data_IF_050857163244
#
_entry.id   IF_050857163244
#
_cell.length_a   1.000
_cell.length_b   1.000
_cell.length_c   1.000
_cell.angle_alpha   90.00
_cell.angle_beta   90.00
_cell.angle_gamma   90.00
#
_symmetry.space_group_name_H-M   'P 1'
#
loop_
_entity.id
_entity.type
_entity.pdbx_description
1 polymer ?
#
# COMPACT_ATOMS: atom_id res chain seq x y z
N UNK A 1 49.72 25.80 1.15
CA UNK A 1 49.99 25.18 -0.35
C UNK A 1 50.55 23.57 -0.20
N UNK A 2 49.56 22.34 0.29
CA UNK A 2 48.89 21.23 -0.54
C UNK A 2 48.14 20.67 0.35
N UNK A 3 47.03 20.36 0.48
CA UNK A 3 46.38 20.00 -1.07
C UNK A 3 45.11 20.81 -0.51
N UNK A 4 44.15 21.35 -2.07
CA UNK A 4 43.14 21.25 -2.34
C UNK A 4 42.43 21.24 -3.29
N UNK A 5 42.77 19.82 -3.92
CA UNK A 5 42.57 19.14 -4.94
C UNK A 5 41.95 17.90 -4.86
N UNK A 6 40.73 17.51 -4.36
CA UNK A 6 40.01 16.06 -4.66
C UNK A 6 38.91 16.47 -4.19
N UNK A 7 37.43 16.37 -4.51
CA UNK A 7 36.59 15.89 -6.03
C UNK A 7 35.62 16.90 -6.09
N UNK A 8 35.57 17.75 -6.94
CA UNK A 8 34.70 18.61 -7.46
C UNK A 8 34.71 17.94 -8.88
N UNK A 9 34.00 16.22 -8.42
CA UNK A 9 33.25 15.93 -9.84
C UNK A 9 32.26 16.06 -9.88
N UNK A 10 31.60 16.79 -11.29
CA UNK A 10 29.97 16.65 -11.25
C UNK A 10 29.73 15.21 -12.03
N UNK A 11 28.73 14.29 -10.72
CA UNK A 11 28.70 13.17 -10.97
C UNK A 11 27.16 13.48 -11.81
N UNK A 12 27.46 13.67 -13.37
CA UNK A 12 26.34 14.02 -13.96
C UNK A 12 25.91 12.42 -14.13
N UNK A 13 24.91 12.30 -13.33
CA UNK A 13 23.69 11.25 -13.47
C UNK A 13 23.18 10.88 -15.14
N UNK A 14 24.02 9.35 -15.58
CA UNK A 14 23.58 9.33 -17.00
C UNK A 14 22.47 9.05 -17.46
N UNK A 15 21.54 10.18 -18.79
CA UNK A 15 20.19 9.70 -18.92
C UNK A 15 19.56 8.55 -19.18
N UNK A 16 20.68 7.27 -19.00
CA UNK A 16 20.13 5.79 -18.84
C UNK A 16 19.55 5.71 -17.90
N UNK A 17 19.94 6.15 -16.46
CA UNK A 17 19.70 6.24 -14.89
C UNK A 17 18.18 6.32 -14.77
N UNK A 18 18.27 7.72 -15.13
CA UNK A 18 16.93 8.42 -14.92
C UNK A 18 15.33 7.58 -15.63
N UNK A 19 16.56 7.02 -16.87
CA UNK A 19 14.97 6.09 -17.62
C UNK A 19 14.42 4.89 -17.05
N UNK A 20 15.82 4.10 -16.66
CA UNK A 20 15.13 2.98 -16.08
C UNK A 20 14.45 3.19 -14.69
N UNK A 21 14.85 4.19 -13.57
CA UNK A 21 14.66 4.26 -12.53
C UNK A 21 12.31 4.88 -13.18
N UNK A 22 12.28 5.47 -14.01
CA UNK A 22 10.86 5.78 -14.18
C UNK A 22 10.19 4.47 -14.67
N UNK A 23 10.74 3.81 -15.64
CA UNK A 23 10.38 2.46 -16.38
C UNK A 23 10.47 1.47 -14.86
N UNK A 24 10.99 1.46 -13.86
CA UNK A 24 10.80 1.03 -12.52
C UNK A 24 9.69 0.96 -11.70
N UNK A 25 9.13 2.65 -11.95
CA UNK A 25 8.06 2.94 -10.88
C UNK A 25 7.10 2.87 -11.41
N UNK A 26 6.83 3.01 -13.33
CA UNK A 26 5.60 2.45 -14.44
C UNK A 26 5.58 1.21 -14.33
N UNK A 27 6.43 0.11 -13.65
CA UNK A 27 6.24 -1.07 -13.63
C UNK A 27 5.69 -1.57 -11.91
N UNK A 28 6.09 -0.89 -10.88
CA UNK A 28 5.07 -0.78 -9.79
C UNK A 28 3.83 0.02 -10.08
N UNK A 29 3.88 0.77 -10.84
CA UNK A 29 2.20 1.14 -11.08
C UNK A 29 1.19 0.13 -11.74
N UNK A 30 2.15 -0.42 -12.40
CA UNK A 30 1.03 -1.00 -13.47
C UNK A 30 0.72 -2.46 -12.65
N UNK A 31 1.74 -3.05 -11.56
CA UNK A 31 1.76 -4.04 -11.16
C UNK A 31 0.73 -3.75 -9.95
N UNK A 32 0.60 -3.02 -9.48
CA UNK A 32 -0.74 -2.01 -8.45
C UNK A 32 -2.09 -2.34 -9.20
N UNK A 33 -2.07 -1.36 -10.42
CA UNK A 33 -3.22 -1.89 -11.44
C UNK A 33 -3.27 -3.10 -11.58
N UNK A 34 -2.88 -3.71 -11.52
CA UNK A 34 -3.14 -5.45 -12.34
C UNK A 34 -3.59 -6.16 -10.91
N UNK A 35 -3.30 -5.61 -10.02
CA UNK A 35 -3.93 -6.22 -8.32
C UNK A 35 -4.73 -5.86 -8.22
N UNK A 36 -5.36 -4.35 -8.55
CA UNK A 36 -6.17 -3.94 -8.39
C UNK A 36 -7.55 -4.85 -9.15
N UNK A 37 -7.38 -5.03 -10.21
CA UNK A 37 -8.15 -5.43 -11.32
C UNK A 37 -8.41 -6.91 -11.23
N UNK A 38 -7.02 -7.52 -10.57
CA UNK A 38 -7.31 -9.26 -10.48
C UNK A 38 -8.68 -9.02 -9.24
N UNK A 39 -8.17 -8.50 -8.21
CA UNK A 39 -9.53 -8.41 -6.69
C UNK A 39 -11.21 -7.96 -7.12
N UNK A 40 -10.95 -7.11 -8.56
CA UNK A 40 -12.41 -6.49 -8.72
C UNK A 40 -12.96 -7.53 -9.55
N UNK A 41 -11.91 -8.65 -10.04
CA UNK A 41 -12.35 -9.58 -10.82
C UNK A 41 -13.21 -10.81 -10.22
N UNK A 42 -13.32 -10.58 -8.66
CA UNK A 42 -13.60 -11.82 -7.85
C UNK A 42 -14.90 -11.17 -7.36
N UNK A 43 -16.20 -11.89 -7.34
CA UNK A 43 -17.16 -11.44 -6.68
C UNK A 43 -17.31 -11.21 -4.95
N UNK A 44 -16.61 -12.32 -4.51
CA UNK A 44 -16.14 -12.92 -2.97
C UNK A 44 -14.84 -12.54 -2.39
N UNK A 45 -15.04 -11.45 -1.74
CA UNK A 45 -13.21 -11.06 -1.41
C UNK A 45 -13.12 -11.54 0.19
N UNK A 46 -11.90 -12.05 -0.01
CA UNK A 46 -11.31 -12.26 1.63
C UNK A 46 -12.29 -11.02 2.80
N UNK A 47 -12.13 -9.69 2.26
CA UNK A 47 -12.75 -9.01 3.53
C UNK A 47 -14.46 -9.18 3.65
N UNK A 48 -15.04 -9.94 2.89
CA UNK A 48 -16.34 -9.66 3.10
C UNK A 48 -16.87 -11.18 3.89
N UNK A 49 -15.89 -11.65 4.67
CA UNK A 49 -15.60 -12.54 6.07
C UNK A 49 -16.50 -11.88 6.87
N UNK A 50 -17.69 -12.91 7.74
CA UNK A 50 -18.58 -12.12 8.71
C UNK A 50 -17.89 -11.43 9.45
N UNK A 51 -16.69 -11.81 10.50
CA UNK A 51 -15.43 -11.33 11.45
C UNK A 51 -15.20 -9.79 11.07
N UNK A 52 -14.91 -9.91 9.47
CA UNK A 52 -13.96 -8.44 9.01
C UNK A 52 -15.49 -7.91 9.19
N UNK A 53 -16.06 -8.07 8.75
CA UNK A 53 -17.59 -6.95 8.51
C UNK A 53 -17.89 -5.91 9.76
N UNK A 54 -18.27 -7.60 10.70
CA UNK A 54 -18.70 -7.32 12.30
C UNK A 54 -17.58 -6.21 12.63
N UNK A 55 -15.97 -6.75 12.49
CA UNK A 55 -15.25 -5.77 13.24
C UNK A 55 -14.72 -4.56 12.70
N UNK A 56 -15.66 -4.47 11.29
CA UNK A 56 -15.08 -3.23 11.10
C UNK A 56 -16.79 -2.16 10.39
N UNK A 57 -17.31 -2.53 10.98
CA UNK A 57 -18.97 -2.36 11.04
C UNK A 57 -19.63 -2.14 9.33
N UNK A 58 -19.07 -3.02 8.72
CA UNK A 58 -19.42 -2.65 7.35
C UNK A 58 -18.76 -1.90 6.42
N UNK A 59 -17.59 -1.18 7.14
CA UNK A 59 -16.58 -0.33 6.12
C UNK A 59 -15.75 -0.82 5.49
N UNK A 60 -15.71 -1.75 5.45
CA UNK A 60 -14.19 -2.73 5.14
C UNK A 60 -14.02 -2.73 3.27
N UNK A 61 -15.01 -2.50 2.50
CA UNK A 61 -15.09 -2.24 0.85
C UNK A 61 -14.30 -0.68 0.81
N UNK A 62 -14.93 0.41 1.43
CA UNK A 62 -15.10 1.79 1.86
C UNK A 62 -13.41 1.76 2.13
N UNK A 63 -12.92 0.99 2.92
CA UNK A 63 -11.37 1.12 3.38
C UNK A 63 -10.42 0.72 2.82
N UNK A 64 -11.13 -0.74 1.89
CA UNK A 64 -9.91 -1.08 0.63
C UNK A 64 -10.04 -0.20 -0.48
N UNK A 65 -10.75 0.32 -1.38
CA UNK A 65 -10.99 1.27 -1.82
C UNK A 65 -10.07 2.94 -1.31
N UNK A 66 -10.37 3.24 -0.47
CA UNK A 66 -9.26 4.46 0.35
C UNK A 66 -8.09 4.06 -0.44
N UNK A 67 -7.23 2.77 0.96
CA UNK A 67 -6.42 2.54 0.72
C UNK A 67 -5.61 1.91 -0.48
N UNK A 68 -6.23 1.42 -1.31
CA UNK A 68 -6.08 0.74 -3.11
C UNK A 68 -5.68 2.16 -3.86
N UNK A 69 -6.81 3.32 -3.70
CA UNK A 69 -6.66 4.24 -4.82
C UNK A 69 -6.05 5.34 -3.99
N UNK A 70 -6.19 5.51 -2.88
CA UNK A 70 -4.97 5.69 -2.28
C UNK A 70 -3.25 6.05 -2.72
N UNK A 71 -2.87 4.65 -2.69
CA UNK A 71 -1.77 4.40 -2.90
C UNK A 71 -1.57 4.42 -4.47
N UNK A 72 -2.25 3.93 -5.42
CA UNK A 72 -2.53 3.84 -6.59
C UNK A 72 -2.19 5.69 -7.19
N UNK A 73 -2.48 6.59 -6.51
CA UNK A 73 -2.54 7.82 -6.98
C UNK A 73 -0.91 8.51 -6.29
N UNK A 74 -0.70 7.66 -5.02
CA UNK A 74 0.83 8.33 -4.81
C UNK A 74 2.03 7.39 -5.71
N UNK A 75 1.39 6.14 -6.31
CA UNK A 75 2.29 5.41 -7.18
C UNK A 75 2.28 6.38 -8.49
N UNK A 76 1.20 6.58 -9.00
CA UNK A 76 0.99 7.38 -10.45
C UNK A 76 1.97 8.91 -9.90
N UNK A 77 1.78 9.64 -9.31
CA UNK A 77 2.65 10.80 -8.83
C UNK A 77 4.04 10.66 -8.94
N UNK A 78 4.64 9.38 -7.98
CA UNK A 78 6.04 9.11 -8.66
C UNK A 78 6.40 8.94 -9.62
N UNK A 79 5.60 7.92 -10.69
CA UNK A 79 5.84 7.61 -11.85
C UNK A 79 6.08 8.93 -12.63
N UNK A 80 5.12 9.92 -12.52
CA UNK A 80 4.75 11.12 -13.31
C UNK A 80 5.82 12.16 -12.50
N UNK A 81 6.83 12.45 -12.26
CA UNK A 81 7.95 13.21 -11.15
C UNK A 81 8.37 13.86 -12.72
N UNK A 82 8.78 15.25 -11.76
CA UNK A 82 9.04 15.18 -13.22
C UNK A 82 8.44 16.03 -14.35
N UNK A 83 7.10 15.58 -14.52
CA UNK A 83 6.44 15.71 -15.96
C UNK A 83 5.39 17.38 -15.06
N UNK A 84 4.90 18.50 -15.97
CA UNK A 84 4.40 19.51 -15.82
C UNK A 84 3.07 18.90 -15.35
N UNK A 85 2.32 19.58 -14.45
CA UNK A 85 0.78 19.19 -13.54
C UNK A 85 1.02 17.61 -13.23
N UNK A 86 2.09 17.06 -12.62
CA UNK A 86 2.15 15.35 -12.84
C UNK A 86 0.88 15.01 -11.29
N UNK A 87 0.99 16.06 -10.23
CA UNK A 87 -0.20 15.68 -9.26
C UNK A 87 -1.59 15.79 -10.26
N UNK A 88 -1.97 16.65 -11.09
CA UNK A 88 -3.34 16.42 -11.78
C UNK A 88 -3.47 15.02 -12.61
N UNK A 89 -2.16 14.78 -13.32
CA UNK A 89 -2.20 13.52 -14.13
C UNK A 89 -2.30 12.33 -13.39
N UNK A 90 -2.09 12.66 -12.07
CA UNK A 90 -1.65 11.08 -11.22
C UNK A 90 -3.61 11.22 -10.80
N UNK A 91 -3.95 12.12 -10.45
CA UNK A 91 -5.65 12.10 -10.41
C UNK A 91 -6.42 11.80 -11.13
N UNK A 92 -6.01 12.45 -12.48
CA UNK A 92 -6.92 11.88 -13.71
C UNK A 92 -6.61 10.36 -14.05
N UNK A 93 -5.66 9.80 -13.90
CA UNK A 93 -5.40 8.26 -14.08
C UNK A 93 -5.92 7.19 -12.73
N UNK A 94 -5.91 7.86 -11.66
CA UNK A 94 -6.31 7.00 -10.83
C UNK A 94 -7.97 7.06 -11.00
N UNK A 95 -8.49 8.22 -11.21
CA UNK A 95 -10.08 8.69 -11.52
C UNK A 95 -10.87 7.96 -12.48
N UNK A 96 -9.76 7.83 -14.00
CA UNK A 96 -10.19 7.05 -15.08
C UNK A 96 -9.92 5.69 -14.79
N UNK A 97 -8.79 5.39 -14.13
CA UNK A 97 -8.82 3.63 -13.86
C UNK A 97 -10.02 3.46 -12.45
N UNK A 98 -10.39 4.02 -11.80
CA UNK A 98 -11.70 3.74 -11.09
C UNK A 98 -13.13 3.55 -11.93
N UNK A 99 -13.15 4.71 -12.67
CA UNK A 99 -14.10 4.08 -13.75
C UNK A 99 -14.24 3.06 -14.68
N UNK A 100 -12.72 2.93 -14.74
CA UNK A 100 -13.05 1.82 -15.57
C UNK A 100 -12.98 0.78 -14.82
N UNK A 101 -12.96 0.58 -13.62
CA UNK A 101 -12.93 -0.70 -12.66
C UNK A 101 -14.15 -0.47 -12.11
N UNK A 102 -15.14 0.72 -12.05
CA UNK A 102 -16.77 0.31 -12.05
C UNK A 102 -17.20 -0.17 -13.10
N UNK A 103 -16.91 0.01 -14.47
CA UNK A 103 -17.53 -0.19 -15.79
C UNK A 103 -17.07 -1.79 -15.55
N UNK A 104 -15.59 -2.40 -15.00
CA UNK A 104 -15.41 -3.81 -15.10
C UNK A 104 -16.19 -4.88 -14.38
N UNK A 105 -16.56 -4.18 -13.10
CA UNK A 105 -16.83 -4.27 -12.09
C UNK A 105 -18.73 -5.11 -12.61
N UNK A 106 -19.59 -4.20 -13.29
CA UNK A 106 -20.67 -4.83 -14.20
C UNK A 106 -20.83 -5.80 -15.01
N UNK A 107 -19.32 -6.77 -15.14
CA UNK A 107 -19.35 -7.71 -15.73
C UNK A 107 -18.90 -8.42 -15.33
N UNK A 108 -18.79 -8.54 -13.87
CA UNK A 108 -18.22 -8.94 -12.74
C UNK A 108 -19.41 -9.96 -12.03
N UNK A 109 -19.72 -11.42 -12.03
CA UNK A 109 -20.93 -11.65 -11.01
C UNK A 109 -20.79 -11.55 -9.82
N UNK A 110 -21.88 -11.29 -8.65
CA UNK A 110 -20.98 -11.45 -7.43
C UNK A 110 -20.58 -10.01 -7.09
N UNK A 111 -20.13 -9.01 -8.51
CA UNK A 111 -19.10 -7.93 -7.49
C UNK A 111 -20.56 -6.78 -7.45
N UNK A 112 -20.02 -5.87 -7.01
CA UNK A 112 -21.37 -4.61 -7.15
C UNK A 112 -20.68 -3.56 -7.63
N UNK A 113 -20.99 -2.61 -8.83
CA UNK A 113 -20.60 -2.03 -9.64
C UNK A 113 -21.07 -0.75 -8.57
N UNK A 114 -20.89 0.75 -8.71
CA UNK A 114 -21.34 1.36 -8.05
C UNK A 114 -20.52 3.16 -8.03
N UNK A 115 -21.50 3.88 -8.18
CA UNK A 115 -20.71 5.40 -8.33
C UNK A 115 -19.65 5.92 -7.03
N UNK A 116 -20.46 5.91 -6.15
CA UNK A 116 -19.99 5.88 -4.58
C UNK A 116 -18.53 5.48 -4.56
N UNK A 117 -18.19 4.37 -5.06
CA UNK A 117 -17.02 3.21 -5.06
C UNK A 117 -16.01 4.48 -6.17
N UNK A 118 -16.58 4.78 -7.09
CA UNK A 118 -15.22 5.31 -8.17
C UNK A 118 -15.52 7.19 -7.39
N UNK A 119 -16.42 7.26 -6.77
CA UNK A 119 -16.24 8.94 -6.11
C UNK A 119 -15.08 8.47 -4.78
N UNK A 120 -15.46 7.61 -3.84
CA UNK A 120 -14.26 7.34 -2.93
C UNK A 120 -12.75 6.98 -3.40
N UNK A 121 -12.85 6.56 -4.66
CA UNK A 121 -11.37 6.11 -5.41
C UNK A 121 -10.83 7.41 -5.55
N UNK A 122 -11.70 8.26 -6.24
CA UNK A 122 -11.47 9.36 -6.86
C UNK A 122 -10.97 10.37 -5.53
N UNK A 123 -11.75 10.63 -4.59
CA UNK A 123 -11.05 11.52 -3.31
C UNK A 123 -10.08 11.36 -2.76
N UNK A 124 -9.93 9.39 -2.46
CA UNK A 124 -8.49 8.63 -1.69
C UNK A 124 -7.68 8.94 -2.37
N UNK A 125 -7.61 9.11 -3.67
CA UNK A 125 -6.45 9.31 -4.60
C UNK A 125 -6.06 11.08 -4.66
N UNK A 126 -7.15 11.58 -4.36
CA UNK A 126 -7.18 13.50 -4.39
C UNK A 126 -6.20 13.54 -2.85
N UNK A 127 -6.63 13.17 -1.96
CA UNK A 127 -6.32 13.14 -0.74
C UNK A 127 -4.79 12.91 -0.43
N UNK A 128 -4.59 11.76 -1.04
CA UNK A 128 -3.21 10.73 -0.62
C UNK A 128 -2.21 11.35 -1.75
N UNK A 129 -2.11 11.92 -2.70
CA UNK A 129 -1.28 12.80 -3.81
C UNK A 129 -1.46 14.10 -2.93
N UNK A 130 -2.21 14.84 -2.38
CA UNK A 130 -2.10 16.10 -2.08
C UNK A 130 -1.49 16.13 -0.76
N UNK A 131 -1.18 14.92 0.06
CA UNK A 131 -0.64 15.02 1.13
C UNK A 131 0.94 14.32 1.04
N UNK A 132 0.90 13.64 0.06
CA UNK A 132 2.07 13.11 -0.45
C UNK A 132 2.95 14.44 -0.84
N UNK A 133 2.41 15.15 -1.69
CA UNK A 133 3.39 16.65 -2.27
C UNK A 133 3.59 17.25 -1.23
N UNK A 134 2.48 17.86 -0.16
CA UNK A 134 2.94 18.57 0.87
C UNK A 134 4.25 18.03 1.57
N UNK A 135 4.03 16.59 2.38
CA UNK A 135 4.75 15.88 2.90
C UNK A 135 5.80 15.70 1.81
N UNK A 136 6.47 15.86 0.71
CA UNK A 136 7.63 15.70 0.21
C UNK A 136 8.61 16.73 -0.01
N UNK A 137 7.86 18.05 0.31
CA UNK A 137 8.90 18.95 0.66
C UNK A 137 9.20 19.70 1.86
N UNK A 138 9.14 18.57 2.86
CA UNK A 138 9.13 18.63 4.34
C UNK A 138 10.73 18.04 4.78
N UNK A 139 11.48 17.94 6.04
CA UNK A 139 12.28 16.97 6.71
C UNK A 139 11.92 15.60 6.57
N UNK A 140 10.51 15.19 6.50
CA UNK A 140 10.40 13.81 6.73
C UNK A 140 10.69 12.87 5.14
N UNK A 141 10.94 14.03 4.05
CA UNK A 141 11.15 13.43 2.52
C UNK A 141 12.12 12.28 2.78
N UNK A 142 13.25 12.71 3.57
CA UNK A 142 14.26 11.76 3.48
C UNK A 142 13.68 9.79 4.36
N UNK A 143 12.52 10.17 5.64
CA UNK A 143 12.13 9.12 6.17
C UNK A 143 11.35 8.20 4.87
N UNK A 144 10.76 9.32 4.42
CA UNK A 144 9.57 8.60 3.53
C UNK A 144 10.36 7.79 2.32
N UNK A 145 11.16 8.57 1.98
CA UNK A 145 12.07 7.40 0.40
C UNK A 145 12.59 6.46 1.40
N UNK A 146 13.02 6.64 2.62
CA UNK A 146 13.53 5.15 3.10
C UNK A 146 12.72 4.00 3.31
N UNK A 147 11.31 4.66 3.92
CA UNK A 147 10.27 3.65 4.19
C UNK A 147 9.42 3.35 3.23
N UNK A 148 9.19 3.91 1.83
CA UNK A 148 8.19 3.68 0.84
C UNK A 148 8.46 2.53 0.50
N UNK A 149 9.81 1.84 -0.19
CA UNK A 149 10.22 0.85 -0.67
C UNK A 149 9.42 -0.74 0.18
N UNK A 150 9.64 -0.34 1.63
CA UNK A 150 9.14 -1.21 2.73
C UNK A 150 7.32 -1.26 2.38
N UNK A 151 6.81 -0.20 2.69
CA UNK A 151 5.74 0.34 2.59
C UNK A 151 4.78 -0.65 1.53
N UNK A 152 5.52 0.18 0.02
CA UNK A 152 4.55 -0.63 -1.20
C UNK A 152 5.27 -2.29 -1.28
N UNK A 153 6.47 -2.77 -0.88
CA UNK A 153 6.30 -4.49 -0.78
C UNK A 153 5.56 -5.18 -0.11
N UNK A 154 5.28 -4.33 1.03
CA UNK A 154 4.28 -5.15 1.91
C UNK A 154 3.18 -5.07 1.48
N UNK A 155 2.88 -4.01 0.72
CA UNK A 155 0.88 -3.37 0.15
C UNK A 155 1.09 -4.92 -0.79
N UNK A 156 2.33 -5.32 -1.61
CA UNK A 156 2.30 -5.98 -3.19
C UNK A 156 1.99 -7.63 -2.12
N UNK A 157 2.70 -7.77 -1.25
CA UNK A 157 2.94 -9.43 -0.38
C UNK A 157 1.50 -9.76 0.46
N UNK A 158 1.14 -8.26 0.75
CA UNK A 158 -0.40 -8.84 1.30
C UNK A 158 -1.17 -9.39 0.22
N UNK A 159 -1.54 -8.13 -0.22
CA UNK A 159 -2.51 -8.54 -1.75
C UNK A 159 -2.04 -9.66 -2.85
N UNK A 160 -1.05 -9.98 -3.10
CA UNK A 160 -0.50 -11.42 -3.63
C UNK A 160 -0.78 -11.99 -3.21
N UNK A 161 -0.70 -12.34 -1.78
CA UNK A 161 -0.72 -13.71 -0.58
C UNK A 161 -2.14 -13.94 -0.52
N UNK A 162 -2.94 -13.10 -0.13
CA UNK A 162 -4.35 -13.51 0.05
C UNK A 162 -5.04 -14.12 -1.18
N UNK A 163 -4.58 -13.10 -2.76
CA UNK A 163 -4.89 -13.58 -3.51
C UNK A 163 -4.43 -15.57 -4.01
N UNK A 164 -3.29 -15.36 -3.58
CA UNK A 164 -3.08 -17.02 -3.77
C UNK A 164 -3.36 -17.95 -2.19
N UNK A 165 -3.66 -17.37 -1.32
CA UNK A 165 -3.65 -18.36 -0.32
C UNK A 165 -5.01 -19.47 -0.60
N UNK A 166 -6.00 -19.38 -1.38
CA UNK A 166 -7.15 -20.37 -1.54
C UNK A 166 -6.49 -21.65 -2.22
N UNK A 167 -5.08 -21.49 -3.24
CA UNK A 167 -4.75 -22.39 -3.86
C UNK A 167 -3.32 -23.04 -2.97
N UNK A 168 -3.09 -22.45 -2.01
CA UNK A 168 -2.27 -23.42 -0.98
C UNK A 168 -2.71 -24.56 -0.43
N UNK A 169 -2.10 -25.63 -0.11
CA UNK A 169 -2.55 -26.88 1.09
C UNK A 169 -2.97 -25.97 2.32
N UNK A 170 -4.07 -27.04 2.82
CA UNK A 170 -4.50 -27.00 4.70
C UNK A 170 -3.17 -26.68 5.12
N UNK A 171 -1.87 -27.41 4.88
CA UNK A 171 -1.18 -27.79 6.02
C UNK A 171 -0.46 -26.80 6.37
N UNK A 172 -0.33 -25.86 5.27
CA UNK A 172 -0.35 -24.17 5.32
C UNK A 172 -0.80 -23.31 5.83
N UNK A 173 -1.99 -23.03 6.18
CA UNK A 173 -3.15 -22.59 6.71
C UNK A 173 -3.13 -23.01 8.14
N UNK A 174 -3.02 -24.55 8.72
CA UNK A 174 -3.07 -24.84 9.98
C UNK A 174 -1.29 -24.17 10.26
N UNK A 175 -0.47 -23.95 9.90
CA UNK A 175 1.03 -23.78 10.35
C UNK A 175 0.83 -22.01 11.07
N UNK A 176 0.37 -21.39 10.00
CA UNK A 176 0.64 -19.85 9.79
C UNK A 176 -0.52 -19.20 11.02
N UNK A 177 -1.65 -20.01 11.11
CA UNK A 177 -2.71 -19.32 12.23
C UNK A 177 -1.98 -20.31 13.48
N UNK A 178 -1.44 -21.28 13.87
CA UNK A 178 -0.73 -21.48 15.11
C UNK A 178 0.39 -20.63 15.61
N UNK A 179 1.41 -20.34 14.81
CA UNK A 179 2.29 -19.49 14.81
C UNK A 179 1.92 -18.04 14.93
N UNK A 180 1.17 -17.22 14.91
CA UNK A 180 0.64 -15.92 14.77
C UNK A 180 -0.21 -16.30 16.51
N UNK A 181 -0.82 -16.69 16.86
CA UNK A 181 -1.48 -17.73 18.15
C UNK A 181 -0.35 -17.55 18.99
N UNK A 182 0.57 -18.47 18.90
CA UNK A 182 1.30 -18.57 19.74
C UNK A 182 2.40 -17.62 20.18
N UNK A 183 2.57 -16.78 19.23
CA UNK A 183 3.11 -15.45 19.66
C UNK A 183 2.59 -14.44 20.05
N UNK A 184 0.93 -14.34 19.75
CA UNK A 184 0.31 -13.35 20.47
C UNK A 184 0.14 -13.57 22.13
N UNK A 185 -0.04 -15.09 22.08
CA UNK A 185 0.16 -15.43 23.85
C UNK A 185 0.92 -15.71 24.59
N UNK A 186 2.47 -15.47 23.79
CA UNK A 186 3.71 -15.42 24.28
C UNK A 186 3.74 -13.55 24.63
N UNK A 187 3.53 -13.07 23.87
CA UNK A 187 3.53 -11.69 24.36
C UNK A 187 2.15 -11.51 25.32
N UNK A 188 1.34 -11.79 25.14
CA UNK A 188 0.27 -11.83 26.33
C UNK A 188 0.59 -12.28 27.45
N UNK A 189 1.51 -12.91 27.48
CA UNK A 189 2.66 -13.82 28.94
C UNK A 189 3.65 -12.91 29.49
N UNK A 190 4.23 -12.15 28.14
CA UNK A 190 5.57 -11.53 28.65
C UNK A 190 5.00 -9.73 29.57
N UNK A 191 4.30 -9.56 28.72
CA UNK A 191 3.71 -8.17 29.10
C UNK A 191 2.56 -8.43 30.50
N UNK A 192 2.16 -9.80 30.56
CA UNK A 192 1.93 -9.90 32.10
C UNK A 192 3.05 -10.21 33.56
N UNK A 193 4.29 -10.81 32.71
CA UNK A 193 5.40 -11.54 33.69
C UNK A 193 5.87 -10.19 33.94
N UNK A 194 6.00 -9.05 32.89
CA UNK A 194 6.73 -7.72 33.24
C UNK A 194 5.87 -6.94 33.92
N UNK A 195 4.60 -6.92 34.16
CA UNK A 195 3.66 -6.22 35.11
C UNK A 195 3.96 -6.95 36.01
N UNK A 196 3.86 -8.10 36.58
CA UNK A 196 4.19 -8.24 38.07
C UNK A 196 5.51 -8.43 38.86
N UNK A 197 6.40 -8.30 37.59
CA UNK A 197 7.67 -8.07 38.31
C UNK A 197 8.20 -6.55 38.64
N UNK A 198 7.39 -5.92 37.76
CA UNK A 198 7.44 -4.18 38.20
C UNK A 198 6.65 -4.17 39.52
N UNK A 199 5.73 -4.85 39.81
CA UNK A 199 4.94 -4.35 40.67
C UNK A 199 5.68 -5.23 41.88
N UNK A 200 6.29 -5.99 42.19
CA UNK A 200 7.27 -6.59 42.99
C UNK A 200 8.30 -5.61 43.67
N UNK A 201 8.96 -4.86 42.44
CA UNK A 201 9.93 -4.28 42.98
C UNK A 201 10.09 -2.95 43.75
N UNK A 202 8.59 -2.70 43.48
CA UNK A 202 7.72 -1.59 43.91
C UNK A 202 7.53 -1.73 45.76
N UNK A 203 7.23 -3.05 45.97
CA UNK A 203 6.71 -3.06 46.63
C UNK A 203 7.35 -3.87 47.99
N UNK A 204 8.81 -3.75 47.64
CA UNK A 204 9.79 -4.22 48.52
C UNK A 204 10.88 -3.05 48.66
#
# INVERSE_FOLDING_TARGET
>A
MIARIAADLPCSSTPSMHAAQRCAHLLVLVGWMALITYWSSQGNLPIDQPVINDNLHGFQHRIAHLLAFGLLGVLARWSFDGFPRATVWAVVLASAFGASDEWHQQFTPGRRAALDDWALDTASATVAVYVFARLYFTRWQALMRALAPLAVSAAFVIGVGLAIRPALPPSVHSATLRTVANHAIQLVRDTRNAARQFRSTIAG
#
